data_IF_809435877826
#
_entry.id   IF_809435877826
#
_cell.length_a   1.000
_cell.length_b   1.000
_cell.length_c   1.000
_cell.angle_alpha   90.00
_cell.angle_beta   90.00
_cell.angle_gamma   90.00
#
_symmetry.space_group_name_H-M   'P 1'
#
loop_
_entity.id
_entity.type
_entity.pdbx_description
1 polymer ?
#
# COMPACT_ATOMS: atom_id res chain seq x y z
N UNK A 1 -12.57 10.35 -4.94
CA UNK A 1 -13.12 8.62 -4.02
C UNK A 1 -11.06 8.75 -4.68
N UNK A 2 -10.47 8.45 -3.38
CA UNK A 2 -9.00 7.19 -3.48
C UNK A 2 -9.52 6.12 -3.47
N UNK A 3 -8.72 5.51 -4.41
CA UNK A 3 -8.73 3.75 -4.40
C UNK A 3 -7.29 3.29 -3.77
N UNK A 4 -7.32 2.39 -3.55
CA UNK A 4 -6.34 1.75 -3.14
C UNK A 4 -6.30 -0.05 -2.55
N UNK A 5 -5.08 -0.63 -2.81
CA UNK A 5 -5.08 -2.37 -2.35
C UNK A 5 -4.28 -2.46 -1.16
N UNK A 6 -4.87 -3.40 -0.31
CA UNK A 6 -4.24 -3.75 0.83
C UNK A 6 -4.12 -5.11 0.80
N UNK A 7 -3.47 -6.21 0.84
CA UNK A 7 -2.30 -7.25 1.18
C UNK A 7 -2.59 -7.39 2.62
N UNK A 8 -4.01 -8.58 2.87
CA UNK A 8 -4.30 -8.49 4.27
C UNK A 8 -2.95 -9.03 4.69
N UNK A 9 -2.12 -9.87 4.39
CA UNK A 9 -0.98 -10.40 5.20
C UNK A 9 0.37 -9.20 5.67
N UNK A 10 -0.17 -7.99 5.17
CA UNK A 10 0.93 -6.73 5.32
C UNK A 10 0.68 -6.37 6.86
N UNK A 11 -0.44 -6.59 6.71
CA UNK A 11 -0.79 -5.61 8.29
C UNK A 11 0.36 -6.73 9.44
N UNK A 12 0.58 -6.13 10.34
CA UNK A 12 1.03 -6.39 12.04
C UNK A 12 0.27 -7.50 12.44
N UNK A 13 0.77 -8.62 13.12
CA UNK A 13 -0.50 -9.08 14.25
C UNK A 13 -1.26 -8.39 14.77
N UNK A 14 -2.67 -8.06 15.15
CA UNK A 14 -3.05 -7.55 16.11
C UNK A 14 -3.31 -6.29 16.24
N UNK A 15 -3.00 -5.55 15.02
CA UNK A 15 -3.63 -4.37 14.24
C UNK A 15 -4.90 -4.37 14.33
N UNK A 16 -5.12 -2.68 14.63
CA UNK A 16 -7.27 -2.90 14.58
C UNK A 16 -7.79 -1.59 13.97
N UNK A 17 -7.97 -1.75 12.85
CA UNK A 17 -8.39 -0.11 12.04
C UNK A 17 -9.73 -0.57 11.91
N UNK A 18 -10.58 0.46 12.70
CA UNK A 18 -11.89 -0.26 12.85
C UNK A 18 -12.69 1.16 12.54
N UNK A 19 -12.38 2.47 12.77
CA UNK A 19 -12.90 4.18 12.20
C UNK A 19 -12.73 4.14 11.42
N UNK A 20 -13.08 3.04 10.02
CA UNK A 20 -13.04 3.60 8.57
C UNK A 20 -14.01 3.28 7.92
N UNK A 21 -14.58 4.00 7.11
CA UNK A 21 -15.86 4.29 6.03
C UNK A 21 -14.97 3.87 4.60
N UNK A 22 -14.50 2.50 4.56
CA UNK A 22 -14.13 2.04 3.40
C UNK A 22 -15.29 1.18 2.82
N UNK A 23 -15.10 1.16 1.43
CA UNK A 23 -16.23 0.52 0.23
C UNK A 23 -15.29 -0.44 0.19
N UNK A 24 -15.69 -2.00 0.31
CA UNK A 24 -14.71 -2.88 -0.30
C UNK A 24 -15.16 -3.10 -1.54
N UNK A 25 -14.29 -2.75 -2.44
CA UNK A 25 -15.22 -3.05 -3.88
C UNK A 25 -15.16 -4.61 -4.54
N UNK A 26 -13.62 -5.73 -4.26
CA UNK A 26 -13.15 -6.11 -4.33
C UNK A 26 -12.28 -7.27 -3.02
N UNK A 27 -12.12 -8.68 -2.80
CA UNK A 27 -11.19 -8.91 -2.53
C UNK A 27 -11.19 -10.56 -2.69
N UNK A 28 -10.12 -10.66 -3.02
CA UNK A 28 -9.20 -11.72 -4.16
C UNK A 28 -8.42 -12.53 -3.21
N UNK A 29 -8.04 -13.57 -3.07
CA UNK A 29 -7.26 -14.67 -3.10
C UNK A 29 -6.52 -15.07 -4.23
N UNK A 30 -5.18 -15.10 -4.50
CA UNK A 30 -4.28 -15.99 -5.52
C UNK A 30 -3.16 -15.72 -5.38
N UNK A 31 -2.30 -16.96 -5.72
CA UNK A 31 -1.21 -16.93 -5.84
C UNK A 31 -0.33 -16.01 -6.38
N UNK A 32 0.55 -15.74 -5.64
CA UNK A 32 1.77 -14.21 -5.89
C UNK A 32 2.75 -14.95 -6.74
N UNK A 33 2.95 -14.26 -8.00
CA UNK A 33 4.06 -14.94 -9.11
C UNK A 33 5.23 -14.37 -8.56
N UNK A 34 5.08 -12.85 -7.88
CA UNK A 34 6.20 -12.66 -7.63
C UNK A 34 6.77 -12.64 -5.74
N UNK A 35 6.46 -13.30 -5.09
CA UNK A 35 6.46 -13.45 -4.04
C UNK A 35 8.15 -13.28 -3.68
N UNK A 36 8.90 -12.69 -2.31
CA UNK A 36 9.97 -13.17 -1.83
C UNK A 36 9.62 -14.09 -1.19
N UNK A 37 11.03 -14.59 -0.42
CA UNK A 37 10.88 -15.90 0.31
C UNK A 37 10.53 -15.23 1.37
N UNK A 38 10.62 -14.69 1.89
CA UNK A 38 9.63 -14.07 3.48
C UNK A 38 8.19 -13.88 3.20
N UNK A 39 7.95 -13.39 1.95
CA UNK A 39 6.37 -13.43 1.71
C UNK A 39 5.41 -14.60 1.86
N UNK A 40 4.14 -14.96 2.12
CA UNK A 40 3.37 -16.10 1.98
C UNK A 40 3.31 -16.21 0.51
N UNK A 41 3.19 -17.21 -0.22
CA UNK A 41 2.67 -17.53 -1.84
C UNK A 41 1.45 -16.91 -2.19
N UNK A 42 0.80 -16.79 -1.31
CA UNK A 42 -0.72 -16.30 -1.10
C UNK A 42 -1.11 -15.12 -0.87
N UNK A 43 -1.51 -14.26 -1.29
CA UNK A 43 -2.13 -12.81 -0.59
C UNK A 43 -3.52 -12.83 -0.86
N UNK A 44 -3.93 -11.97 0.06
CA UNK A 44 -5.51 -11.55 0.26
C UNK A 44 -5.38 -10.42 -0.11
N UNK A 45 -6.09 -9.31 -1.87
CA UNK A 45 -5.81 -8.65 -1.57
C UNK A 45 -7.33 -8.23 -1.70
N UNK A 46 -7.31 -6.89 -0.84
CA UNK A 46 -8.64 -6.12 -0.64
C UNK A 46 -8.74 -4.67 -1.19
N UNK A 47 -9.65 -4.66 -2.27
CA UNK A 47 -9.46 -3.39 -3.06
C UNK A 47 -10.50 -2.53 -2.06
N UNK A 48 -10.02 -1.18 -2.55
CA UNK A 48 -11.12 -0.20 -1.26
C UNK A 48 -11.30 1.10 -1.95
N UNK A 49 -11.97 1.88 -2.01
CA UNK A 49 -12.46 2.87 -1.72
C UNK A 49 -12.62 3.86 -0.75
N UNK A 50 -12.26 4.91 -0.68
CA UNK A 50 -12.16 5.98 0.47
C UNK A 50 -12.88 7.53 0.19
N UNK A 51 -13.14 8.49 0.88
CA UNK A 51 -13.56 9.65 0.42
C UNK A 51 -12.00 10.25 0.05
N UNK A 52 -11.42 11.13 -0.36
CA UNK A 52 -10.06 11.41 -0.74
C UNK A 52 -10.03 12.69 0.05
N UNK A 53 -11.01 13.38 0.85
CA UNK A 53 -10.76 13.82 2.16
C UNK A 53 -10.34 13.19 3.37
N UNK A 54 -10.45 11.77 3.18
CA UNK A 54 -10.13 11.06 4.68
C UNK A 54 -8.52 10.55 4.04
N UNK A 55 -8.28 10.76 2.29
CA UNK A 55 -7.04 9.59 2.03
C UNK A 55 -5.37 9.46 2.57
N UNK A 56 -5.26 10.55 3.25
CA UNK A 56 -3.76 11.13 3.96
C UNK A 56 -3.90 10.52 5.80
N UNK A 57 -5.32 11.01 6.41
CA UNK A 57 -5.81 10.49 7.63
C UNK A 57 -5.30 8.66 7.34
N UNK A 58 -6.12 8.34 6.45
CA UNK A 58 -6.15 6.44 6.16
C UNK A 58 -4.47 6.24 6.11
N UNK A 59 -3.64 6.66 4.86
CA UNK A 59 -2.52 6.78 4.55
C UNK A 59 -1.30 6.50 6.06
N UNK A 60 -1.94 7.44 7.31
CA UNK A 60 -1.36 7.81 8.20
C UNK A 60 -1.30 6.15 8.96
N UNK A 61 -2.79 6.20 9.09
CA UNK A 61 -3.16 4.89 9.95
C UNK A 61 -2.88 3.88 9.65
N UNK A 62 -2.81 3.54 8.46
CA UNK A 62 -2.42 2.25 7.66
C UNK A 62 -0.71 1.96 7.72
N UNK A 63 0.43 3.98 7.26
CA UNK A 63 1.60 3.70 7.86
C UNK A 63 1.99 2.67 9.57
N UNK A 64 1.08 3.01 10.18
CA UNK A 64 1.28 2.50 11.56
C UNK A 64 0.67 0.89 12.09
N UNK A 65 0.02 0.77 11.03
CA UNK A 65 -0.71 -0.64 11.00
C UNK A 65 0.03 -1.85 10.28
N UNK A 66 1.31 -1.44 9.39
CA UNK A 66 2.07 -2.08 8.37
C UNK A 66 3.03 -3.11 9.30
N UNK A 67 3.18 -4.28 9.04
CA UNK A 67 4.39 -5.41 9.57
C UNK A 67 5.61 -4.45 9.38
N UNK A 68 6.90 -4.15 10.35
CA UNK A 68 7.98 -4.01 10.12
C UNK A 68 9.02 -5.15 8.87
N UNK A 69 8.23 -6.06 9.13
CA UNK A 69 8.80 -7.66 8.15
C UNK A 69 8.31 -8.32 8.31
N UNK A 70 8.11 -9.50 6.74
CA UNK A 70 9.29 -8.83 5.33
C UNK A 70 7.63 -7.48 5.27
N UNK A 71 9.06 -5.85 4.54
CA UNK A 71 7.95 -4.98 4.45
C UNK A 71 7.21 -4.86 3.31
N UNK A 72 6.20 -4.67 3.28
CA UNK A 72 5.41 -4.20 2.20
C UNK A 72 4.82 -2.99 2.41
N UNK A 73 4.07 -2.46 0.79
CA UNK A 73 3.52 -1.14 1.00
C UNK A 73 1.97 -1.21 0.53
N UNK A 74 1.21 -0.29 0.54
CA UNK A 74 -0.28 -0.09 -0.10
C UNK A 74 0.24 1.60 -0.81
N UNK A 75 -0.21 1.36 -2.19
CA UNK A 75 -0.55 2.08 -3.23
C UNK A 75 -2.15 2.60 -3.08
N UNK A 76 -2.11 3.91 -2.43
CA UNK A 76 -3.31 4.16 -2.15
C UNK A 76 -3.72 6.03 -3.13
N UNK A 77 -3.99 5.76 -4.08
CA UNK A 77 -4.22 7.11 -4.37
C UNK A 77 -5.45 8.63 -5.06
N UNK A 78 -5.47 9.11 -5.16
CA UNK A 78 -6.64 10.05 -5.63
C UNK A 78 -6.37 10.31 -6.89
N UNK A 79 -7.57 10.93 -7.75
CA UNK A 79 -7.27 11.71 -9.02
C UNK A 79 -5.67 12.93 -9.06
N UNK A 80 -5.34 13.36 -7.65
CA UNK A 80 -4.32 14.65 -8.09
C UNK A 80 -3.01 13.85 -6.76
N UNK A 81 -3.03 13.10 -6.63
CA UNK A 81 -2.17 12.72 -5.21
C UNK A 81 -1.83 10.95 -5.23
N UNK A 82 -0.73 10.74 -4.91
CA UNK A 82 -0.50 9.05 -4.88
C UNK A 82 0.20 9.10 -3.46
N UNK A 83 -0.21 8.02 -2.55
CA UNK A 83 0.56 7.94 -1.48
C UNK A 83 1.13 6.63 -1.52
N UNK A 84 2.26 6.12 -1.24
CA UNK A 84 2.85 4.75 -1.61
C UNK A 84 2.96 5.04 -0.14
N UNK A 85 2.56 3.79 1.26
CA UNK A 85 2.59 3.83 2.37
C UNK A 85 3.44 2.24 2.78
N UNK A 86 4.32 2.82 3.75
CA UNK A 86 5.23 1.48 4.39
C UNK A 86 5.09 2.10 5.46
N UNK A 87 5.80 1.27 6.30
CA UNK A 87 5.97 0.69 7.69
C UNK A 87 6.53 2.23 8.16
N UNK A 88 5.87 3.09 9.12
CA UNK A 88 6.42 3.81 10.10
C UNK A 88 6.60 5.49 8.65
N UNK A 89 6.13 5.25 7.51
CA UNK A 89 6.53 6.34 6.16
C UNK A 89 5.66 6.26 5.34
N UNK A 90 5.36 7.27 5.05
CA UNK A 90 4.20 7.62 3.67
C UNK A 90 5.12 8.54 2.92
N UNK A 91 5.26 7.95 1.70
CA UNK A 91 5.73 9.08 0.28
C UNK A 91 4.20 9.27 -0.38
N UNK A 92 4.12 10.93 -0.13
CA UNK A 92 3.33 11.37 -0.54
C UNK A 92 3.79 12.26 -2.05
N UNK A 93 3.22 11.83 -3.56
CA UNK A 93 3.59 13.31 -4.64
C UNK A 93 2.23 13.24 -5.04
N UNK A 94 2.49 14.04 -6.15
CA UNK A 94 1.23 14.73 -7.49
C UNK A 94 1.11 13.57 -8.47
N UNK A 95 0.00 12.98 -8.98
CA UNK A 95 -0.38 12.12 -9.83
C UNK A 95 0.52 12.68 -11.11
N UNK A 96 1.35 11.90 -12.10
CA UNK A 96 2.05 12.19 -12.96
C UNK A 96 3.68 12.82 -12.77
N UNK A 97 3.69 13.03 -11.22
CA UNK A 97 5.14 13.47 -11.19
C UNK A 97 6.40 12.19 -11.13
N UNK A 98 7.18 12.26 -11.68
CA UNK A 98 8.67 10.99 -11.74
C UNK A 98 9.29 10.94 -10.46
N UNK A 99 9.56 12.49 -10.21
CA UNK A 99 10.54 12.75 -9.13
C UNK A 99 9.68 12.14 -7.89
N UNK A 100 8.98 12.09 -7.32
CA UNK A 100 8.31 11.82 -5.95
C UNK A 100 7.94 9.95 -6.12
N UNK A 101 7.91 9.81 -7.97
CA UNK A 101 7.70 8.22 -7.84
C UNK A 101 9.04 7.61 -7.87
N UNK A 102 10.00 8.12 -8.31
CA UNK A 102 11.46 7.57 -8.19
C UNK A 102 11.88 7.76 -6.64
N UNK A 103 11.03 8.59 -5.90
CA UNK A 103 11.84 8.48 -4.47
C UNK A 103 10.92 7.75 -3.36
N UNK A 104 9.99 7.31 -3.99
CA UNK A 104 9.13 6.27 -3.50
C UNK A 104 9.56 4.66 -3.84
N UNK A 105 9.85 4.80 -5.03
CA UNK A 105 10.75 3.14 -5.54
C UNK A 105 12.25 3.03 -4.90
N UNK A 106 12.88 4.14 -4.83
CA UNK A 106 14.22 4.06 -4.56
C UNK A 106 14.40 3.48 -2.75
N UNK A 107 13.36 3.86 -1.99
CA UNK A 107 12.65 3.84 -0.87
C UNK A 107 12.49 2.00 -0.71
N UNK A 108 11.16 1.76 -1.38
CA UNK A 108 10.85 0.54 -1.45
C UNK A 108 12.31 -0.87 -1.58
N UNK A 109 12.82 0.15 -2.65
CA UNK A 109 13.80 -1.14 -3.00
C UNK A 109 15.15 -1.22 -1.98
N UNK A 110 15.15 -0.14 -1.06
CA UNK A 110 16.11 0.07 0.03
C UNK A 110 15.75 -0.91 0.89
N UNK A 111 14.79 -1.13 0.67
CA UNK A 111 13.70 -2.11 2.02
C UNK A 111 12.89 -3.94 1.81
N UNK A 112 13.82 -3.91 0.19
CA UNK A 112 14.21 -5.29 -0.01
C UNK A 112 12.80 -5.42 -0.34
N UNK A 113 11.58 -4.74 -1.60
CA UNK A 113 10.73 -5.15 -1.74
C UNK A 113 11.27 -4.92 -3.38
N UNK A 114 11.00 -5.94 -4.57
CA UNK A 114 11.63 -6.20 -5.41
C UNK A 114 11.07 -5.07 -6.66
N UNK A 115 11.83 -4.73 -7.84
CA UNK A 115 11.67 -4.06 -8.52
C UNK A 115 9.76 -4.50 -9.56
N UNK A 116 9.98 -6.23 -9.57
CA UNK A 116 8.41 -6.37 -10.38
C UNK A 116 7.41 -6.39 -9.61
N UNK A 117 7.37 -5.93 -7.88
CA UNK A 117 6.30 -5.25 -7.17
C UNK A 117 6.15 -3.64 -7.22
N UNK A 118 7.19 -3.23 -7.67
CA UNK A 118 7.35 -1.34 -7.70
C UNK A 118 6.64 -1.22 -9.23
N UNK A 119 5.68 -1.89 -9.45
CA UNK A 119 4.68 -1.38 -10.63
C UNK A 119 3.48 -0.80 -11.05
N UNK A 120 4.11 0.10 -10.19
CA UNK A 120 2.57 1.20 -9.89
C UNK A 120 2.39 2.00 -11.59
N UNK A 121 0.66 2.02 -11.83
CA UNK A 121 0.18 2.56 -12.71
C UNK A 121 0.66 4.22 -12.55
N UNK A 122 0.92 4.61 -13.53
CA UNK A 122 1.46 6.13 -13.61
C UNK A 122 0.18 7.03 -14.20
#
# INVERSE_FOLDING_TARGET
MAAGVLIAESLRTGAVLDDLSLTVRKIQRSASGNATADQPPVWTLIFFDIADAQAEALADQLSEALADAPVWYVDLHTVQETFIVFPNRVIRYRRGDPQGRADAEEYGRAHGIPDSQLDWPT
#
